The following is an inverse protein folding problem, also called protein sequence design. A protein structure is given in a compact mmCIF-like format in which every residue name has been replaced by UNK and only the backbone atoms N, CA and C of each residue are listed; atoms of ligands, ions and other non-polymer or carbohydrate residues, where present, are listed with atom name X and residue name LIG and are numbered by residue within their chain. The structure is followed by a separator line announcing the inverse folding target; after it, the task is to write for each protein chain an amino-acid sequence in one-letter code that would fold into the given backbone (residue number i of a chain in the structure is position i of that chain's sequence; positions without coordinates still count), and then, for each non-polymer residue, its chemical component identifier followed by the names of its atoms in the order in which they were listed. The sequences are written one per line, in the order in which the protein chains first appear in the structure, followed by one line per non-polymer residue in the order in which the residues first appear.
data_IF_765175805785
#
_entry.id   IF_765175805785
#
_cell.length_a   1.000
_cell.length_b   1.000
_cell.length_c   1.000
_cell.angle_alpha   90.00
_cell.angle_beta   90.00
_cell.angle_gamma   90.00
#
_symmetry.space_group_name_H-M   'P 1'
#
loop_
_entity.id
_entity.type
_entity.pdbx_description
1 polymer ?
#
# COMPACT_ATOMS: atom_id res chain seq x y z
N UNK A 1 12.66 -58.95 30.14
CA UNK A 1 12.74 -57.48 30.22
C UNK A 1 12.77 -57.26 28.77
N UNK A 2 12.20 -56.25 28.58
CA UNK A 2 12.15 -56.01 27.49
C UNK A 2 11.68 -56.41 26.47
N UNK A 3 10.25 -56.43 25.71
CA UNK A 3 9.34 -55.02 26.10
C UNK A 3 9.08 -54.65 24.33
N UNK A 4 8.48 -55.37 23.24
CA UNK A 4 7.95 -54.41 21.91
C UNK A 4 7.38 -53.35 22.43
N UNK A 5 7.75 -52.43 21.75
CA UNK A 5 7.18 -51.03 21.66
C UNK A 5 6.29 -51.19 20.31
N UNK A 6 5.20 -51.30 20.01
CA UNK A 6 4.45 -51.17 19.16
C UNK A 6 3.86 -49.67 19.01
N UNK A 7 3.64 -48.31 18.60
CA UNK A 7 3.08 -47.59 19.14
C UNK A 7 2.93 -46.93 17.56
N UNK A 8 1.20 -47.22 17.13
CA UNK A 8 0.54 -46.66 16.40
C UNK A 8 0.21 -45.63 16.51
N UNK A 9 0.55 -44.51 15.30
CA UNK A 9 -0.56 -43.16 15.62
C UNK A 9 -0.38 -42.79 14.31
N UNK A 10 -1.03 -43.36 13.66
CA UNK A 10 -1.58 -42.66 11.84
C UNK A 10 -2.35 -41.70 12.62
N UNK A 11 -2.76 -40.58 12.05
CA UNK A 11 -3.98 -39.07 12.31
C UNK A 11 -4.95 -40.30 10.84
N UNK A 12 -5.88 -40.53 11.37
CA UNK A 12 -7.06 -40.83 10.64
C UNK A 12 -7.86 -39.44 11.39
N UNK A 13 -8.65 -38.74 9.73
CA UNK A 13 -8.97 -37.25 9.88
C UNK A 13 -9.87 -37.51 9.05
N UNK A 14 -11.40 -38.15 9.49
CA UNK A 14 -12.18 -38.42 8.52
C UNK A 14 -12.87 -36.73 8.09
N UNK A 15 -13.19 -36.48 7.02
CA UNK A 15 -14.05 -35.57 6.66
C UNK A 15 -14.97 -35.49 6.92
N UNK A 16 -15.68 -34.18 7.88
CA UNK A 16 -16.63 -34.26 8.27
C UNK A 16 -17.52 -33.55 7.78
N UNK A 17 -18.57 -34.79 6.61
CA UNK A 17 -19.63 -34.51 6.44
C UNK A 17 -20.75 -33.97 7.32
N UNK A 18 -21.20 -32.33 7.34
CA UNK A 18 -22.33 -31.85 8.21
C UNK A 18 -23.44 -31.96 7.41
N UNK A 19 -24.25 -32.55 7.44
CA UNK A 19 -25.41 -31.98 7.73
C UNK A 19 -26.56 -32.31 5.91
N UNK A 20 -26.85 -33.51 6.20
CA UNK A 20 -28.07 -33.81 5.20
C UNK A 20 -29.42 -32.67 4.92
N UNK A 21 -30.21 -32.77 3.84
CA UNK A 21 -31.29 -32.52 3.28
C UNK A 21 -31.80 -33.17 2.54
N UNK A 22 -33.41 -33.97 2.89
CA UNK A 22 -33.70 -35.05 2.47
C UNK A 22 -34.77 -34.34 1.96
N UNK A 23 -35.49 -33.72 1.18
CA UNK A 23 -36.71 -33.19 0.30
C UNK A 23 -37.32 -34.59 -0.77
N UNK A 24 -37.93 -35.27 -0.82
CA UNK A 24 -39.11 -35.68 -1.65
C UNK A 24 -40.02 -35.07 -1.93
N UNK A 25 -39.81 -34.67 -3.31
CA UNK A 25 -41.48 -34.08 -3.66
C UNK A 25 -42.66 -33.20 -3.65
N UNK A 26 -42.87 -32.08 -4.03
CA UNK A 26 -44.22 -32.04 -4.74
C UNK A 26 -43.84 -30.55 -5.67
N UNK A 27 -43.68 -30.78 -6.98
CA UNK A 27 -43.99 -29.73 -7.61
C UNK A 27 -43.12 -28.30 -8.20
N UNK A 28 -42.09 -28.29 -7.57
CA UNK A 28 -41.41 -26.50 -7.67
C UNK A 28 -39.93 -27.05 -7.95
N UNK A 29 -39.84 -25.96 -9.14
CA UNK A 29 -38.46 -26.25 -9.84
C UNK A 29 -37.55 -26.08 -8.46
N UNK A 30 -35.96 -26.94 -8.76
CA UNK A 30 -35.13 -26.56 -7.77
C UNK A 30 -34.09 -25.37 -8.25
N UNK A 31 -33.84 -24.39 -7.95
CA UNK A 31 -32.68 -23.75 -8.11
C UNK A 31 -32.15 -24.01 -6.87
N UNK A 32 -30.99 -24.45 -7.47
CA UNK A 32 -29.73 -24.83 -6.51
C UNK A 32 -28.97 -23.79 -6.17
N UNK A 33 -29.31 -22.87 -4.97
CA UNK A 33 -28.90 -22.25 -3.86
C UNK A 33 -27.49 -22.86 -3.51
N UNK A 34 -26.06 -22.30 -4.56
CA UNK A 34 -24.74 -22.36 -3.94
C UNK A 34 -24.42 -21.61 -2.33
N UNK A 35 -24.86 -22.21 -1.49
CA UNK A 35 -24.59 -21.68 -0.39
C UNK A 35 -23.14 -21.66 0.08
N UNK A 36 -22.33 -21.03 -0.20
CA UNK A 36 -20.72 -20.98 0.14
C UNK A 36 -21.08 -20.58 1.67
N UNK A 37 -20.36 -21.34 2.42
CA UNK A 37 -20.13 -20.95 4.11
C UNK A 37 -19.18 -19.88 4.23
N UNK A 38 -19.31 -19.14 4.18
CA UNK A 38 -18.37 -18.27 5.14
C UNK A 38 -17.63 -18.25 6.39
N UNK A 39 -16.89 -19.09 6.42
CA UNK A 39 -15.72 -19.25 7.44
C UNK A 39 -15.72 -18.22 8.11
N UNK A 40 -16.30 -16.97 8.98
CA UNK A 40 -15.88 -16.20 9.56
C UNK A 40 -15.31 -16.46 11.17
N UNK A 41 -13.72 -16.74 10.68
CA UNK A 41 -12.66 -16.63 11.92
C UNK A 41 -11.74 -15.98 11.17
N UNK A 42 -10.90 -15.29 12.67
CA UNK A 42 -9.46 -14.40 12.12
C UNK A 42 -8.75 -16.00 11.69
N UNK A 43 -8.10 -16.07 10.79
CA UNK A 43 -7.08 -16.71 9.80
C UNK A 43 -6.18 -17.40 11.11
N UNK A 44 -6.57 -18.71 10.89
CA UNK A 44 -6.19 -20.18 11.75
C UNK A 44 -4.22 -19.46 11.40
N UNK A 45 -3.19 -19.00 12.03
CA UNK A 45 -2.00 -19.02 11.63
C UNK A 45 -1.77 -18.25 10.35
N UNK A 46 -1.58 -17.10 9.73
CA UNK A 46 -1.25 -16.08 8.88
C UNK A 46 0.02 -16.28 8.43
N UNK A 47 0.50 -17.30 6.88
CA UNK A 47 1.64 -17.15 6.66
C UNK A 47 2.63 -15.90 7.37
N UNK A 48 4.45 -16.58 7.60
CA UNK A 48 4.79 -14.88 7.52
C UNK A 48 5.14 -14.21 6.53
N UNK A 49 4.10 -12.99 6.45
CA UNK A 49 4.53 -11.80 5.63
C UNK A 49 5.91 -11.70 5.56
N UNK A 50 6.89 -10.81 4.37
CA UNK A 50 7.88 -10.50 4.84
C UNK A 50 7.84 -8.74 4.87
N UNK A 51 8.04 -8.34 5.95
CA UNK A 51 7.98 -6.79 6.00
C UNK A 51 8.99 -5.64 5.17
N UNK A 52 9.88 -6.66 4.64
CA UNK A 52 11.04 -5.84 3.76
C UNK A 52 10.58 -6.12 2.62
N UNK A 53 9.15 -6.83 1.99
CA UNK A 53 8.63 -6.97 0.91
C UNK A 53 8.24 -5.53 0.13
N UNK A 54 7.59 -4.34 0.84
CA UNK A 54 7.15 -3.23 0.61
C UNK A 54 7.66 -2.32 1.38
N UNK A 55 8.21 -1.04 0.79
CA UNK A 55 8.81 0.28 1.22
C UNK A 55 8.49 1.24 0.42
N UNK A 56 8.38 2.30 1.52
CA UNK A 56 8.67 3.75 0.50
C UNK A 56 9.64 4.42 1.15
N UNK A 57 9.59 5.52 0.31
CA UNK A 57 10.65 6.53 0.42
C UNK A 57 10.03 8.15 0.74
N UNK A 58 10.47 8.97 1.99
CA UNK A 58 9.77 10.18 2.44
C UNK A 58 11.11 11.01 1.93
N UNK A 59 11.67 11.56 1.49
CA UNK A 59 12.64 12.70 1.14
C UNK A 59 13.65 11.71 1.09
N UNK A 60 14.69 11.67 1.97
CA UNK A 60 16.23 11.09 2.13
C UNK A 60 15.99 9.41 3.48
N UNK A 61 14.48 8.98 3.77
CA UNK A 61 14.59 8.28 4.55
C UNK A 61 14.09 7.07 4.01
N UNK A 62 13.82 5.73 3.80
CA UNK A 62 13.41 4.79 3.60
C UNK A 62 12.56 4.35 5.04
N UNK A 63 11.51 3.98 4.72
CA UNK A 63 10.57 3.58 5.67
C UNK A 63 9.82 1.85 5.17
N UNK A 64 10.15 0.92 6.53
CA UNK A 64 9.69 -0.24 6.10
C UNK A 64 8.20 -0.47 6.85
N UNK A 65 7.32 -1.44 6.75
CA UNK A 65 5.93 -1.59 7.52
C UNK A 65 6.28 -2.03 9.07
N UNK A 66 5.87 -1.41 9.65
CA UNK A 66 5.80 -1.88 10.97
C UNK A 66 5.01 -3.13 11.18
N UNK A 67 4.49 -3.87 10.24
CA UNK A 67 3.77 -5.15 10.84
C UNK A 67 3.19 -5.47 9.25
N UNK A 68 3.11 -6.56 8.81
CA UNK A 68 2.55 -7.02 7.45
C UNK A 68 1.29 -8.12 7.89
N UNK A 69 0.54 -8.81 7.41
CA UNK A 69 -0.58 -9.72 7.26
C UNK A 69 -0.71 -10.34 5.89
N UNK A 70 -0.48 -11.70 5.75
CA UNK A 70 -0.64 -12.34 4.32
C UNK A 70 0.32 -13.21 4.43
N UNK A 71 0.46 -14.11 2.82
CA UNK A 71 -0.22 -14.15 1.76
C UNK A 71 -1.62 -15.05 1.88
N UNK A 72 -2.52 -13.60 1.88
CA UNK A 72 -3.78 -14.29 2.14
C UNK A 72 -4.71 -14.61 0.72
N UNK A 73 -5.76 -15.42 0.60
CA UNK A 73 -5.76 -16.01 -1.12
C UNK A 73 -7.09 -15.16 -0.79
N UNK A 74 -7.52 -14.69 -2.25
CA UNK A 74 -8.46 -14.13 -2.92
C UNK A 74 -8.22 -12.60 -3.32
N UNK A 75 -9.28 -11.61 -3.08
CA UNK A 75 -9.04 -10.48 -4.05
C UNK A 75 -9.40 -8.90 -2.68
N UNK A 76 -8.49 -8.06 -2.25
CA UNK A 76 -8.51 -7.58 -1.39
C UNK A 76 -9.61 -6.53 -1.27
N UNK A 77 -10.58 -6.60 -2.37
CA UNK A 77 -11.76 -5.42 -2.64
C UNK A 77 -12.83 -6.28 -3.05
N UNK A 78 -12.87 -7.19 -2.80
CA UNK A 78 -14.07 -8.74 -3.91
C UNK A 78 -14.98 -8.06 -3.02
N UNK A 79 -16.14 -8.34 -3.27
CA UNK A 79 -17.66 -7.98 -2.98
C UNK A 79 -17.61 -8.27 -1.54
N UNK A 80 -18.06 -7.60 -0.64
CA UNK A 80 -17.21 -7.59 0.91
C UNK A 80 -16.43 -7.38 1.62
N UNK A 81 -15.69 -6.43 0.83
CA UNK A 81 -14.34 -5.98 1.37
C UNK A 81 -13.27 -6.60 2.02
N UNK A 82 -12.92 -7.87 2.46
CA UNK A 82 -12.58 -8.63 3.24
C UNK A 82 -10.97 -8.28 3.62
N UNK A 83 -10.54 -7.43 3.38
CA UNK A 83 -9.67 -6.44 3.79
C UNK A 83 -9.57 -5.42 4.69
N UNK A 84 -10.78 -4.87 4.31
CA UNK A 84 -11.17 -3.53 4.81
C UNK A 84 -12.21 -4.09 6.18
N UNK A 85 -13.38 -5.23 6.18
CA UNK A 85 -13.54 -5.80 6.98
C UNK A 85 -12.63 -6.46 8.23
N UNK A 86 -11.34 -6.78 7.64
CA UNK A 86 -10.29 -7.72 8.96
C UNK A 86 -9.59 -6.27 9.43
N UNK A 87 -9.36 -5.00 9.04
CA UNK A 87 -8.98 -4.23 9.41
C UNK A 87 -9.75 -3.39 10.24
N UNK A 88 -10.99 -3.24 10.05
CA UNK A 88 -11.91 -2.67 10.96
C UNK A 88 -12.20 -4.01 12.58
N UNK A 89 -12.13 -4.80 12.43
CA UNK A 89 -11.82 -6.30 13.28
C UNK A 89 -10.48 -5.95 14.20
N UNK A 90 -9.72 -5.17 13.83
CA UNK A 90 -8.30 -5.04 14.61
C UNK A 90 -7.21 -6.20 13.87
N UNK A 91 -7.23 -6.14 12.73
CA UNK A 91 -5.96 -7.12 12.37
C UNK A 91 -4.76 -5.91 12.74
N UNK A 92 -4.22 -4.95 12.61
CA UNK A 92 -3.42 -4.47 13.41
C UNK A 92 -3.28 -3.49 14.49
N UNK A 93 -3.99 -4.33 15.25
CA UNK A 93 -5.10 -3.49 16.82
C UNK A 93 -3.46 -3.26 17.68
N UNK A 94 -2.32 -4.28 17.72
CA UNK A 94 -1.26 -4.29 18.49
C UNK A 94 -0.51 -2.95 18.20
N UNK A 95 -0.39 -2.69 17.23
CA UNK A 95 0.04 -1.41 16.44
C UNK A 95 -0.67 0.41 16.34
N UNK A 96 -1.86 0.04 16.87
CA UNK A 96 -2.96 0.96 16.16
C UNK A 96 -3.78 1.59 17.04
N UNK A 97 -3.98 0.33 18.15
CA UNK A 97 -4.83 0.33 19.45
C UNK A 97 -6.20 -0.04 18.70
N UNK A 98 -6.98 -0.26 19.82
CA UNK A 98 -8.01 -0.89 19.58
C UNK A 98 -9.15 -0.04 19.26
N UNK A 99 -10.31 -0.34 18.43
CA UNK A 99 -11.37 0.33 17.54
C UNK A 99 -11.10 1.10 16.60
N UNK A 100 -10.10 1.21 15.65
CA UNK A 100 -9.83 2.32 14.54
C UNK A 100 -10.80 1.56 13.85
N UNK A 101 -11.42 2.62 13.34
CA UNK A 101 -11.88 2.20 12.14
C UNK A 101 -11.43 2.92 10.64
N UNK A 102 -11.37 2.31 9.99
CA UNK A 102 -10.50 2.09 8.60
C UNK A 102 -11.24 2.74 7.49
N UNK A 103 -11.31 3.29 6.34
CA UNK A 103 -11.68 3.53 5.19
C UNK A 103 -11.31 3.19 4.02
N UNK A 104 -11.32 2.70 3.20
CA UNK A 104 -10.63 2.60 1.43
C UNK A 104 -10.40 3.88 0.57
N UNK A 105 -8.95 4.33 0.42
CA UNK A 105 -8.74 5.53 -0.39
C UNK A 105 -8.40 5.61 -1.80
N UNK A 106 -8.24 4.22 -2.13
CA UNK A 106 -7.95 4.18 -3.80
C UNK A 106 -7.34 2.67 -4.17
N UNK A 107 -6.93 3.05 -5.23
CA UNK A 107 -6.43 1.51 -5.95
C UNK A 107 -5.51 2.05 -7.20
N UNK A 108 -4.22 1.19 -7.38
CA UNK A 108 -3.02 1.49 -8.50
C UNK A 108 -4.11 1.44 -10.15
N UNK A 109 -5.23 0.59 -9.87
CA UNK A 109 -5.50 0.25 -11.30
C UNK A 109 -6.70 0.87 -12.01
N UNK A 110 -6.86 2.30 -11.36
CA UNK A 110 -8.25 3.08 -11.63
C UNK A 110 -7.96 4.22 -12.17
N UNK A 111 -8.58 4.92 -13.37
CA UNK A 111 -8.22 6.45 -13.80
C UNK A 111 -8.16 7.61 -13.40
N UNK A 112 -8.86 7.68 -12.64
CA UNK A 112 -8.39 8.87 -11.06
C UNK A 112 -7.79 8.51 -9.98
N UNK A 113 -7.07 7.19 -10.01
CA UNK A 113 -6.15 6.60 -8.72
C UNK A 113 -5.11 7.65 -8.22
N UNK A 114 -5.67 7.69 -6.20
CA UNK A 114 -4.74 8.96 -5.87
C UNK A 114 -3.67 8.06 -5.67
N UNK A 115 -3.43 6.54 -6.28
CA UNK A 115 -1.92 5.91 -6.01
C UNK A 115 -1.57 5.50 -7.73
N UNK A 116 -0.53 5.26 -7.73
CA UNK A 116 -0.09 4.84 -9.07
C UNK A 116 1.16 3.43 -8.59
N UNK A 117 1.61 2.36 -9.63
CA UNK A 117 2.35 1.41 -9.49
C UNK A 117 2.22 0.73 -10.56
N UNK A 118 4.08 0.13 -10.91
CA UNK A 118 3.94 -0.37 -11.85
C UNK A 118 3.43 -2.28 -11.72
N UNK A 119 2.31 -2.16 -12.43
CA UNK A 119 1.61 -3.67 -12.57
C UNK A 119 1.95 -4.49 -13.42
N UNK A 120 1.85 -5.89 -13.60
CA UNK A 120 1.93 -6.73 -14.44
C UNK A 120 3.44 -7.29 -14.09
N UNK A 121 3.91 -6.77 -13.23
CA UNK A 121 5.71 -7.10 -13.03
C UNK A 121 5.57 -7.94 -11.45
N UNK A 122 6.30 -8.62 -10.65
CA UNK A 122 6.26 -9.19 -9.72
C UNK A 122 7.48 -8.07 -8.58
N UNK A 123 7.84 -7.15 -9.15
CA UNK A 123 8.57 -5.77 -8.14
C UNK A 123 8.46 -4.71 -9.20
N UNK A 124 8.98 -3.80 -8.22
CA UNK A 124 8.51 -2.41 -9.10
C UNK A 124 8.14 -1.39 -8.03
N UNK A 125 7.79 0.03 -8.51
CA UNK A 125 7.50 0.51 -7.66
C UNK A 125 6.14 1.40 -7.55
N UNK A 126 5.69 2.39 -6.49
CA UNK A 126 4.30 2.92 -6.20
C UNK A 126 4.29 4.31 -5.38
N UNK A 127 3.59 5.20 -5.96
CA UNK A 127 3.50 6.41 -5.11
C UNK A 127 2.14 6.93 -4.96
N UNK A 128 2.04 7.55 -4.03
CA UNK A 128 0.84 8.43 -3.45
C UNK A 128 0.94 9.92 -4.08
N UNK A 129 -0.33 10.27 -4.75
CA UNK A 129 -0.20 11.64 -5.04
C UNK A 129 -0.66 12.60 -4.22
N UNK A 130 -0.77 12.44 -2.90
CA UNK A 130 -1.02 13.17 -1.94
C UNK A 130 -0.36 12.50 -0.24
N UNK A 131 0.11 13.78 0.34
CA UNK A 131 0.38 13.51 1.75
C UNK A 131 -0.40 12.50 2.59
N UNK A 132 0.27 11.64 2.99
CA UNK A 132 0.00 10.62 4.24
C UNK A 132 0.16 11.01 5.59
N UNK A 133 -0.54 10.85 6.47
CA UNK A 133 -0.12 11.44 8.13
C UNK A 133 -0.20 10.06 8.95
N UNK A 134 0.17 9.60 9.86
CA UNK A 134 -0.64 8.90 10.71
C UNK A 134 -0.41 7.13 9.84
N UNK A 135 -1.01 6.46 10.91
CA UNK A 135 -0.66 5.22 10.34
C UNK A 135 -1.90 4.90 8.66
N UNK A 136 -1.13 3.88 8.10
CA UNK A 136 -1.63 3.96 6.59
C UNK A 136 -1.66 2.72 6.38
N UNK A 137 -2.47 1.99 5.57
CA UNK A 137 -1.78 0.65 5.00
C UNK A 137 -2.14 0.46 3.64
N UNK A 138 -1.10 -0.67 3.28
CA UNK A 138 -0.99 -0.43 1.95
C UNK A 138 -1.34 -2.35 1.43
N UNK A 139 -2.13 -2.61 0.60
CA UNK A 139 -2.68 -3.68 0.46
C UNK A 139 -1.43 -3.86 -1.24
N UNK A 140 -0.75 -4.86 -1.04
CA UNK A 140 -0.29 -5.05 -2.11
C UNK A 140 -1.21 -6.51 -2.97
N UNK A 141 -1.89 -6.82 -4.16
CA UNK A 141 -2.69 -7.68 -4.48
C UNK A 141 -1.94 -8.03 -6.01
N UNK A 142 -2.08 -9.27 -6.30
CA UNK A 142 -2.13 -10.58 -7.26
C UNK A 142 -2.80 -11.28 -7.64
N UNK A 143 -3.10 -12.04 -8.96
CA UNK A 143 -4.43 -12.93 -9.73
C UNK A 143 -4.83 -13.30 -7.82
N UNK A 144 -4.17 -14.12 -7.72
CA UNK A 144 -4.29 -14.94 -6.25
C UNK A 144 -4.70 -14.69 -5.43
N UNK A 145 -3.73 -13.95 -4.57
CA UNK A 145 -3.68 -13.30 -3.24
C UNK A 145 -3.68 -12.14 -2.74
N UNK A 146 -3.23 -11.26 -1.78
CA UNK A 146 -2.84 -9.78 -1.79
C UNK A 146 -2.35 -10.08 0.32
N UNK A 147 -1.13 -9.32 0.53
CA UNK A 147 -0.55 -9.02 1.62
C UNK A 147 -1.42 -7.74 2.00
N UNK A 148 -1.36 -6.85 3.05
CA UNK A 148 -1.27 -6.09 3.75
C UNK A 148 -0.50 -5.14 4.91
N UNK A 149 0.28 -3.96 4.41
CA UNK A 149 1.66 -3.58 5.22
C UNK A 149 0.88 -2.49 5.91
N UNK A 150 1.21 -2.34 7.33
CA UNK A 150 1.18 -1.52 7.91
C UNK A 150 2.27 -0.83 8.02
N UNK A 151 1.82 0.82 7.95
CA UNK A 151 3.03 1.91 7.99
C UNK A 151 2.52 2.88 8.97
N UNK A 152 3.40 3.53 9.38
CA UNK A 152 3.67 4.76 10.07
C UNK A 152 3.86 5.80 9.60
N UNK A 153 3.42 6.95 9.07
CA UNK A 153 4.31 8.07 8.70
C UNK A 153 4.07 9.51 9.62
N UNK A 154 3.73 8.89 10.99
CA UNK A 154 4.34 10.40 11.98
C UNK A 154 3.13 11.28 11.92
N UNK A 155 3.32 11.78 12.81
CA UNK A 155 2.14 13.07 13.00
C UNK A 155 2.31 13.96 11.88
N UNK A 156 3.06 14.37 11.56
CA UNK A 156 3.47 15.54 10.00
C UNK A 156 3.15 14.73 9.02
N UNK A 157 2.08 15.29 7.97
CA UNK A 157 2.24 14.77 6.94
C UNK A 157 3.35 14.67 6.22
N UNK A 158 3.61 13.83 5.35
CA UNK A 158 4.77 12.98 4.70
C UNK A 158 3.86 12.63 3.16
N UNK A 159 4.92 13.71 1.98
CA UNK A 159 4.63 13.41 0.46
C UNK A 159 5.50 12.08 0.41
N UNK A 160 5.03 10.23 -0.16
CA UNK A 160 5.43 9.46 -0.71
C UNK A 160 5.60 9.60 -1.93
N UNK A 161 7.13 10.06 -2.62
CA UNK A 161 7.58 10.49 -3.54
C UNK A 161 7.51 9.33 -4.32
N UNK A 162 8.20 7.88 -3.83
CA UNK A 162 8.46 6.74 -4.62
C UNK A 162 8.43 5.24 -3.59
N UNK A 163 7.39 4.56 -3.66
CA UNK A 163 7.58 3.39 -3.07
C UNK A 163 7.98 1.94 -3.81
N UNK A 164 8.47 1.14 -3.34
CA UNK A 164 9.20 0.09 -3.94
C UNK A 164 8.29 -1.24 -3.27
N UNK A 165 8.36 -2.50 -4.30
CA UNK A 165 7.13 -3.50 -3.67
C UNK A 165 7.82 -4.91 -4.31
N UNK A 166 7.64 -5.83 -3.67
CA UNK A 166 8.49 -7.29 -4.24
C UNK A 166 7.15 -8.21 -4.09
N UNK A 167 6.83 -8.85 -4.46
CA UNK A 167 5.83 -9.83 -4.50
C UNK A 167 5.95 -11.68 -3.91
N UNK A 168 7.29 -11.30 -3.80
CA UNK A 168 7.85 -12.24 -3.63
C UNK A 168 6.94 -12.96 -2.36
N UNK A 169 6.98 -11.98 -1.33
CA UNK A 169 6.01 -12.30 -0.28
C UNK A 169 4.62 -12.21 -0.09
N UNK A 170 4.06 -12.18 -1.20
CA UNK A 170 2.88 -12.33 -1.68
C UNK A 170 2.21 -14.02 -2.01
N UNK A 171 3.07 -14.59 -2.19
CA UNK A 171 3.07 -15.74 -3.04
C UNK A 171 2.66 -17.46 -2.09
N UNK A 172 1.56 -17.04 -2.42
CA UNK A 172 0.36 -18.42 -1.66
C UNK A 172 0.56 -19.97 -2.27
N UNK A 173 1.55 -19.85 -2.77
CA UNK A 173 2.33 -21.11 -3.33
C UNK A 173 3.42 -21.76 -3.10
N UNK A 174 3.56 -20.64 -1.87
CA UNK A 174 5.35 -21.37 -1.61
C UNK A 174 6.64 -21.25 -2.14
N UNK A 175 6.12 -21.48 -3.38
CA UNK A 175 7.26 -21.39 -5.02
C UNK A 175 8.72 -20.95 -4.66
N UNK A 176 8.31 -19.72 -3.84
CA UNK A 176 9.58 -18.98 -3.77
C UNK A 176 9.22 -17.84 -5.09
N UNK A 177 8.51 -17.71 -5.60
CA UNK A 177 8.81 -17.60 -6.94
C UNK A 177 7.54 -16.03 -6.86
N UNK A 178 7.94 -14.82 -7.26
CA UNK A 178 6.45 -12.99 -6.93
C UNK A 178 5.85 -13.68 -7.98
N UNK A 179 4.27 -13.21 -7.94
CA UNK A 179 3.10 -13.05 -8.83
C UNK A 179 3.00 -12.00 -9.38
N UNK A 180 2.64 -11.56 -11.10
CA UNK A 180 2.46 -10.43 -11.33
C UNK A 180 1.80 -9.64 -10.28
N UNK A 181 2.22 -8.20 -10.11
CA UNK A 181 0.84 -7.02 -9.37
C UNK A 181 0.01 -7.13 -10.20
N UNK A 182 -1.28 -7.44 -9.21
CA UNK A 182 -2.22 -6.82 -10.30
C UNK A 182 -2.88 -5.35 -9.95
N UNK A 183 -2.90 -5.15 -8.39
CA UNK A 183 -3.09 -3.55 -7.90
C UNK A 183 -2.55 -3.59 -6.46
N UNK A 184 -2.03 -2.25 -6.28
CA UNK A 184 -2.03 -1.90 -4.44
C UNK A 184 -2.52 -1.22 -4.56
N UNK A 185 -3.77 -1.24 -2.97
CA UNK A 185 -4.78 -0.43 -2.80
C UNK A 185 -4.36 0.29 -1.32
N UNK A 186 -5.03 1.07 -0.73
CA UNK A 186 -4.53 2.32 0.34
C UNK A 186 -5.70 2.23 1.34
N UNK A 187 -5.97 1.98 2.19
CA UNK A 187 -6.74 2.15 3.35
C UNK A 187 -5.96 3.35 4.73
N UNK A 188 -6.90 4.08 5.07
CA UNK A 188 -6.45 4.81 6.59
C UNK A 188 -7.37 4.88 7.56
N UNK A 189 -7.40 5.39 8.47
CA UNK A 189 -8.17 5.63 9.92
C UNK A 189 -9.10 6.82 9.08
N UNK A 190 -10.45 6.00 9.56
CA UNK A 190 -11.75 7.78 9.32
C UNK A 190 -11.20 8.67 9.58
N UNK A 191 -11.28 9.62 8.64
CA UNK A 191 -11.10 11.00 9.41
C UNK A 191 -10.23 11.56 9.46
N UNK A 192 -8.89 11.04 8.78
CA UNK A 192 -7.97 11.62 8.28
C UNK A 192 -8.09 12.02 7.39
N UNK A 193 -7.68 13.71 7.47
CA UNK A 193 -7.64 14.71 6.20
C UNK A 193 -6.73 14.36 5.05
N UNK A 194 -7.21 13.75 3.81
CA UNK A 194 -6.56 13.53 2.53
C UNK A 194 -6.60 15.07 1.95
N UNK A 195 -5.22 15.39 2.13
CA UNK A 195 -5.10 16.98 1.10
C UNK A 195 -6.05 16.91 -0.18
N UNK A 196 -6.19 17.34 -0.91
CA UNK A 196 -7.12 16.91 -2.48
C UNK A 196 -5.90 16.50 -2.97
N UNK A 197 -5.48 15.77 -4.86
CA UNK A 197 -4.91 15.04 -5.26
C UNK A 197 -4.22 16.75 -5.71
N UNK A 198 -2.58 16.33 -5.35
CA UNK A 198 -1.93 17.34 -6.39
C UNK A 198 -2.06 16.59 -8.19
N UNK A 199 -2.75 17.74 -8.27
CA UNK A 199 -3.35 17.58 -9.95
C UNK A 199 -1.77 17.16 -10.69
N UNK A 200 -1.46 15.69 -11.02
CA UNK A 200 -0.81 14.92 -12.16
C UNK A 200 -0.96 16.24 -13.30
N UNK A 201 0.14 16.62 -13.24
CA UNK A 201 0.55 17.48 -14.49
C UNK A 201 0.29 16.24 -15.71
N UNK A 202 -0.74 16.09 -16.62
CA UNK A 202 -0.54 15.36 -17.47
C UNK A 202 0.22 15.44 -18.15
N UNK A 203 0.62 13.83 -19.06
CA UNK A 203 1.55 13.77 -20.24
C UNK A 203 1.88 14.67 -21.22
N UNK A 204 2.09 15.85 -21.07
CA UNK A 204 1.63 17.29 -22.05
C UNK A 204 1.90 18.75 -20.93
N UNK A 205 1.52 18.40 -20.07
CA UNK A 205 1.50 20.04 -19.06
C UNK A 205 3.20 20.55 -19.22
N UNK A 206 3.93 21.25 -19.84
CA UNK A 206 4.44 22.02 -19.63
C UNK A 206 4.21 22.95 -18.57
N UNK A 207 5.14 22.97 -16.99
CA UNK A 207 4.80 24.13 -16.13
C UNK A 207 4.48 25.45 -17.11
N UNK A 208 3.57 26.33 -17.11
CA UNK A 208 3.71 27.47 -17.49
C UNK A 208 4.51 28.13 -17.05
N UNK A 209 5.86 28.26 -17.25
CA UNK A 209 6.67 29.18 -16.83
C UNK A 209 5.89 30.48 -17.41
N UNK A 210 5.21 31.38 -16.72
CA UNK A 210 5.25 32.63 -16.58
C UNK A 210 6.33 32.67 -16.75
N UNK A 211 6.03 33.68 -18.39
CA UNK A 211 7.73 34.26 -18.18
C UNK A 211 8.26 35.19 -17.53
N UNK A 212 9.45 34.46 -16.74
CA UNK A 212 10.15 35.70 -15.85
C UNK A 212 10.41 37.00 -16.50
N UNK A 213 10.21 38.12 -16.51
CA UNK A 213 10.33 39.35 -16.98
C UNK A 213 11.72 39.35 -16.44
N UNK A 214 12.86 38.81 -17.14
CA UNK A 214 14.17 38.93 -17.14
C UNK A 214 14.26 40.65 -17.13
N UNK A 215 15.02 41.20 -15.98
CA UNK A 215 15.14 42.61 -16.11
C UNK A 215 16.09 43.00 -17.19
N UNK A 216 15.68 43.55 -18.32
CA UNK A 216 16.29 44.18 -19.09
C UNK A 216 17.14 44.60 -18.64
N UNK A 217 19.45 44.69 -18.67
CA UNK A 217 19.75 45.53 -18.75
C UNK A 217 19.48 47.07 -18.76
N UNK A 218 19.26 47.75 -18.18
CA UNK A 218 18.69 49.11 -17.63
C UNK A 218 19.74 49.88 -18.74
N UNK A 219 19.12 50.51 -19.99
CA UNK A 219 19.70 50.93 -20.51
C UNK A 219 20.55 52.63 -19.06
N UNK A 220 21.96 52.63 -19.09
CA UNK A 220 22.55 53.45 -18.37
C UNK A 220 22.80 54.47 -19.20
N UNK A 221 21.67 55.86 -19.38
CA UNK A 221 21.55 56.89 -19.54
C UNK A 221 21.71 57.82 -18.67
N UNK A 222 22.87 58.03 -18.45
CA UNK A 222 23.53 59.56 -18.15
C UNK A 222 23.10 60.34 -16.71
N UNK A 223 23.99 60.46 -15.96
CA UNK A 223 23.97 61.96 -15.28
C UNK A 223 25.51 61.93 -14.42
N UNK A 224 26.01 62.94 -15.21
CA UNK A 224 27.42 63.11 -14.55
C UNK A 224 27.77 64.04 -13.33
N UNK A 225 28.81 63.30 -12.48
CA UNK A 225 29.25 64.30 -11.58
C UNK A 225 30.89 63.90 -11.14
N UNK A 226 31.85 64.27 -12.07
CA UNK A 226 32.81 65.34 -11.78
C UNK A 226 33.68 65.08 -10.20
N UNK A 227 34.97 64.97 -10.47
CA UNK A 227 36.33 64.92 -9.87
C UNK A 227 36.85 64.52 -8.44
N UNK A 228 37.87 64.33 -8.36
CA UNK A 228 38.95 63.64 -7.08
C UNK A 228 38.82 63.08 -7.26
N UNK A 229 40.46 62.34 -6.79
CA UNK A 229 41.56 62.62 -7.42
C UNK A 229 42.62 61.61 -6.86
N UNK A 230 43.78 61.50 -7.44
CA UNK A 230 44.88 61.22 -7.45
C UNK A 230 45.38 60.63 -5.77
N UNK A 231 45.72 59.50 -5.95
CA UNK A 231 47.28 59.32 -5.03
C UNK A 231 47.78 58.34 -4.91
N UNK A 232 48.69 57.33 -5.37
CA UNK A 232 50.09 56.77 -4.77
C UNK A 232 50.09 55.34 -3.98
N UNK A 233 51.08 54.23 -4.74
CA UNK A 233 51.70 53.27 -4.44
C UNK A 233 52.25 53.69 -2.82
N UNK A 234 52.46 52.19 -2.06
CA UNK A 234 53.46 51.79 -1.72
C UNK A 234 52.79 51.68 0.16
N UNK A 235 52.55 50.71 0.61
CA UNK A 235 53.74 50.51 1.57
C UNK A 235 54.20 49.06 1.58
N UNK A 236 55.63 48.99 1.84
CA UNK A 236 56.57 48.11 2.59
C UNK A 236 56.06 47.85 4.14
N UNK A 237 55.79 46.33 4.46
CA UNK A 237 56.43 45.89 5.55
C UNK A 237 56.74 44.77 5.56
#
# INVERSE_FOLDING_TARGET
MNILNLNSNAPLTLPMMVGMAIATLLGGTVQSVNAQVLVSGPPEVLPPCNVGAVTFQSNTTLHQPLACAGANIGNDLALHQPLLNWLNRGLFEDFTGSNVAWEFIGQSNTPEAAISATVNQPQGHWAIAFPVQDWFVVSVATLLGYSAYLFDAGPTPITIGQGSFNTLGISTNFTGAGHNLRRISLFTPLGVEIAAPIPNPGPGAHPHQEPVAVPEPGTILGSVLVLAGLRWFRQRL
#
